data_IF_653138271102
#
_entry.id   IF_653138271102
#
_cell.length_a   1.000
_cell.length_b   1.000
_cell.length_c   1.000
_cell.angle_alpha   90.00
_cell.angle_beta   90.00
_cell.angle_gamma   90.00
#
_symmetry.space_group_name_H-M   'P 1'
#
loop_
_entity.id
_entity.type
_entity.pdbx_description
1 polymer ?
#
# COMPACT_ATOMS: atom_id res chain seq x y z
N UNK A 1 -30.01 4.64 3.73
CA UNK A 1 -30.57 6.02 3.27
C UNK A 1 -29.22 7.00 3.55
N UNK A 2 -28.86 7.94 2.10
CA UNK A 2 -27.72 8.87 2.01
C UNK A 2 -27.96 9.91 3.07
N UNK A 3 -27.35 10.54 3.89
CA UNK A 3 -27.66 11.42 4.78
C UNK A 3 -27.16 13.44 3.86
N UNK A 4 -27.89 13.58 2.99
CA UNK A 4 -27.83 15.03 1.95
C UNK A 4 -26.75 16.27 2.68
N UNK A 5 -27.23 16.54 3.75
CA UNK A 5 -26.70 17.31 4.33
C UNK A 5 -24.94 17.06 4.53
N UNK A 6 -24.77 15.98 4.88
CA UNK A 6 -23.49 15.01 5.32
C UNK A 6 -22.66 14.92 4.23
N UNK A 7 -23.51 15.24 3.16
CA UNK A 7 -23.02 15.10 1.47
C UNK A 7 -22.08 16.47 1.30
N UNK A 8 -23.03 17.55 1.29
CA UNK A 8 -23.05 18.95 1.16
C UNK A 8 -21.32 19.10 2.11
N UNK A 9 -21.35 18.91 3.30
CA UNK A 9 -20.16 19.06 3.99
C UNK A 9 -19.19 18.51 3.84
N UNK A 10 -17.74 19.34 2.80
CA UNK A 10 -16.53 18.36 2.74
C UNK A 10 -15.78 18.53 3.77
N UNK A 11 -15.51 17.23 4.83
CA UNK A 11 -14.65 16.74 5.98
C UNK A 11 -13.32 16.92 5.76
N UNK A 12 -12.86 16.81 4.17
CA UNK A 12 -11.58 17.07 3.87
C UNK A 12 -11.39 17.89 2.14
N UNK A 13 -10.29 18.53 2.34
CA UNK A 13 -9.81 18.50 0.72
C UNK A 13 -8.69 18.36 0.53
N UNK A 14 -8.77 17.78 -1.08
CA UNK A 14 -6.93 18.05 -1.36
C UNK A 14 -6.83 19.11 -2.10
N UNK A 15 -5.20 19.42 -2.43
CA UNK A 15 -4.91 20.68 -3.47
C UNK A 15 -4.20 19.44 -4.22
N UNK A 16 -3.76 18.43 -4.81
CA UNK A 16 -3.62 17.74 -5.48
C UNK A 16 -2.59 16.03 -5.43
N UNK A 17 -2.65 15.54 -6.16
CA UNK A 17 -1.76 14.67 -6.54
C UNK A 17 -0.82 14.78 -6.97
N UNK A 18 0.45 13.94 -7.30
CA UNK A 18 1.40 13.43 -7.80
C UNK A 18 1.63 12.01 -7.78
N UNK A 19 2.41 11.46 -9.01
CA UNK A 19 2.65 10.31 -9.32
C UNK A 19 4.34 10.28 -8.92
N UNK A 20 4.57 9.30 -8.08
CA UNK A 20 5.75 8.67 -7.98
C UNK A 20 6.40 8.34 -8.72
N UNK A 21 8.00 8.60 -9.35
CA UNK A 21 8.41 8.07 -10.48
C UNK A 21 8.15 6.41 -10.37
N UNK A 22 8.24 5.67 -11.30
CA UNK A 22 7.95 4.39 -11.36
C UNK A 22 9.75 3.60 -11.20
N UNK A 23 9.55 2.31 -10.37
CA UNK A 23 10.54 1.67 -10.34
C UNK A 23 11.86 2.31 -9.34
N UNK A 24 11.45 3.92 -8.69
CA UNK A 24 12.26 4.58 -8.16
C UNK A 24 12.16 4.36 -6.79
N UNK A 25 12.90 3.22 -5.96
CA UNK A 25 12.50 2.86 -4.53
C UNK A 25 12.75 3.94 -3.63
N UNK A 26 13.90 4.77 -3.92
CA UNK A 26 14.07 5.99 -3.31
C UNK A 26 13.28 6.80 -3.14
N UNK A 27 12.66 7.42 -4.14
CA UNK A 27 11.63 8.23 -4.38
C UNK A 27 10.25 7.76 -3.57
N UNK A 28 10.30 6.53 -3.38
CA UNK A 28 8.73 6.23 -2.68
C UNK A 28 9.23 5.93 -1.72
N UNK A 29 10.28 5.78 -0.96
CA UNK A 29 10.82 5.78 0.42
C UNK A 29 10.75 7.22 1.23
N UNK A 30 11.05 7.94 0.71
CA UNK A 30 10.40 9.60 0.51
C UNK A 30 9.49 9.97 0.55
N UNK A 31 8.14 9.56 -0.27
CA UNK A 31 7.02 10.27 -0.09
C UNK A 31 6.25 8.98 0.72
N UNK A 32 6.84 8.03 1.46
CA UNK A 32 6.14 7.10 1.88
C UNK A 32 6.65 7.87 3.57
N UNK A 33 7.79 8.43 3.73
CA UNK A 33 8.33 9.30 4.88
C UNK A 33 7.72 10.55 5.21
N UNK A 34 7.02 11.15 4.26
CA UNK A 34 5.85 12.09 4.38
C UNK A 34 4.77 11.99 4.98
N UNK A 35 4.14 10.56 3.67
CA UNK A 35 2.37 10.18 4.15
C UNK A 35 2.23 8.70 3.50
N UNK A 36 0.88 8.35 3.72
CA UNK A 36 0.50 7.12 2.81
C UNK A 36 0.76 7.12 1.34
N UNK A 37 1.11 6.11 0.93
CA UNK A 37 1.03 6.73 -0.64
C UNK A 37 0.23 5.30 -1.31
N UNK A 38 -0.86 5.46 -1.68
CA UNK A 38 -1.42 4.35 -2.71
C UNK A 38 -0.74 3.88 -4.00
N UNK A 39 -0.84 2.68 -3.92
CA UNK A 39 0.09 1.27 -5.11
C UNK A 39 -1.02 0.35 -5.99
N UNK A 40 -0.52 0.15 -6.95
CA UNK A 40 -1.21 -1.26 -7.60
C UNK A 40 0.32 -2.10 -6.93
N UNK A 41 -0.31 -3.62 -7.00
CA UNK A 41 -0.03 -4.64 -6.76
C UNK A 41 -0.51 -6.06 -7.32
N UNK A 42 -0.13 -6.77 -7.89
CA UNK A 42 -0.26 -8.34 -8.14
C UNK A 42 -1.08 -9.08 -7.07
N UNK A 43 -2.37 -9.41 -6.50
CA UNK A 43 -2.28 -9.96 -5.48
C UNK A 43 -3.63 -11.14 -6.41
N UNK A 44 -2.82 -11.92 -7.22
CA UNK A 44 -3.82 -13.32 -7.74
C UNK A 44 -3.50 -14.35 -6.93
N UNK A 45 -1.75 -14.48 -6.53
CA UNK A 45 -0.82 -15.73 -6.11
C UNK A 45 -1.87 -15.75 -4.76
N UNK A 46 -1.60 -17.69 -4.54
CA UNK A 46 -2.24 -17.73 -3.56
C UNK A 46 -1.75 -17.36 -2.17
N UNK A 47 -0.53 -17.36 -2.32
CA UNK A 47 0.21 -16.92 -1.39
C UNK A 47 0.05 -15.58 -0.34
N UNK A 48 -0.46 -14.95 -1.41
CA UNK A 48 -1.53 -13.55 -1.03
C UNK A 48 -2.33 -13.69 -0.74
N UNK A 49 -3.35 -14.18 -1.42
CA UNK A 49 -4.81 -14.60 -0.85
C UNK A 49 -4.41 -14.92 0.43
N UNK A 50 -3.95 -15.71 0.89
CA UNK A 50 -3.52 -16.33 2.44
C UNK A 50 -2.72 -16.07 3.34
N UNK A 51 -2.17 -14.77 2.96
CA UNK A 51 -0.83 -14.02 3.83
C UNK A 51 -1.47 -13.84 5.56
N UNK A 52 -0.67 -14.20 6.13
CA UNK A 52 -1.40 -13.87 7.30
C UNK A 52 0.02 -13.16 8.12
N UNK A 53 1.26 -13.63 8.55
CA UNK A 53 2.31 -12.72 9.27
C UNK A 53 3.66 -12.65 8.31
N UNK A 54 4.49 -11.93 8.69
CA UNK A 54 6.20 -12.28 8.33
C UNK A 54 6.45 -11.30 7.30
N UNK A 55 7.19 -11.39 6.46
CA UNK A 55 7.72 -10.54 5.68
C UNK A 55 7.18 -11.17 4.22
N UNK A 56 6.38 -10.83 3.59
CA UNK A 56 6.11 -11.94 2.01
C UNK A 56 7.37 -11.69 1.39
N UNK A 57 7.55 -12.79 1.14
CA UNK A 57 8.76 -13.09 -0.43
C UNK A 57 8.05 -14.23 -1.43
N UNK A 58 6.87 -14.21 -1.79
CA UNK A 58 6.20 -14.95 -2.76
C UNK A 58 6.52 -14.27 -4.11
N UNK A 59 5.75 -14.52 -4.91
CA UNK A 59 5.83 -13.84 -6.73
C UNK A 59 5.42 -12.85 -7.02
N UNK A 60 6.08 -12.00 -7.44
CA UNK A 60 5.62 -10.38 -7.67
C UNK A 60 5.34 -10.25 -8.75
N UNK A 61 4.73 -10.68 -9.13
CA UNK A 61 3.59 -10.58 -10.46
C UNK A 61 3.47 -8.79 -10.85
N UNK A 62 3.68 -8.92 -12.63
CA UNK A 62 3.14 -7.53 -12.76
C UNK A 62 2.09 -7.19 -13.43
N UNK A 63 1.21 -8.41 -13.42
CA UNK A 63 -0.52 -8.24 -13.36
C UNK A 63 -1.18 -7.23 -12.42
N UNK A 64 -0.80 -6.26 -12.48
CA UNK A 64 -1.62 -5.52 -11.37
C UNK A 64 -3.38 -5.39 -11.34
N UNK A 65 -3.75 -5.63 -10.60
CA UNK A 65 -4.87 -6.44 -10.27
C UNK A 65 -5.38 -5.46 -8.90
N UNK A 66 -4.77 -4.98 -7.96
CA UNK A 66 -5.26 -4.42 -7.12
C UNK A 66 -4.67 -3.19 -6.26
N UNK A 67 -5.31 -2.19 -5.66
CA UNK A 67 -4.80 -1.43 -5.03
C UNK A 67 -4.63 -1.44 -3.56
N UNK A 68 -3.62 -1.12 -3.16
CA UNK A 68 -3.13 -0.70 -1.87
C UNK A 68 -2.45 0.50 -0.78
N UNK A 69 -2.57 0.43 0.17
CA UNK A 69 -1.80 1.75 0.55
C UNK A 69 -0.62 1.22 1.22
N UNK A 70 0.82 2.41 1.00
CA UNK A 70 2.12 1.97 1.61
C UNK A 70 1.45 2.85 3.12
N UNK A 71 1.84 2.01 3.97
CA UNK A 71 2.09 3.29 4.92
C UNK A 71 3.35 3.49 5.58
N UNK A 72 4.16 2.68 5.65
CA UNK A 72 5.38 2.78 6.18
C UNK A 72 6.07 1.79 5.39
N UNK A 73 7.39 1.43 6.27
CA UNK A 73 8.45 0.69 5.54
C UNK A 73 9.55 0.20 7.00
N UNK A 74 10.36 -0.88 7.06
CA UNK A 74 11.02 -1.22 7.65
C UNK A 74 11.87 -2.41 7.29
N UNK A 75 12.78 -2.67 8.74
CA UNK A 75 13.48 -4.11 8.47
C UNK A 75 13.36 -4.72 9.19
N UNK A 76 12.69 -6.63 9.07
CA UNK A 76 12.78 -7.56 9.83
C UNK A 76 13.89 -7.74 10.90
N UNK A 77 13.14 -8.24 11.82
CA UNK A 77 14.55 -9.20 12.93
C UNK A 77 15.55 -9.97 12.54
N UNK A 78 15.22 -10.41 10.65
CA UNK A 78 16.21 -11.03 10.24
C UNK A 78 17.19 -10.19 8.87
N UNK A 79 16.64 -9.12 9.34
CA UNK A 79 17.57 -8.02 8.49
C UNK A 79 16.65 -8.04 7.09
N UNK A 80 15.59 -8.76 6.75
CA UNK A 80 14.93 -8.84 5.77
C UNK A 80 14.27 -7.12 5.21
N UNK A 81 14.72 -6.19 4.30
CA UNK A 81 13.85 -4.91 4.00
C UNK A 81 12.54 -5.10 3.88
N UNK A 82 11.53 -3.98 4.37
CA UNK A 82 10.14 -4.42 3.51
C UNK A 82 8.80 -3.22 3.83
N UNK A 83 8.33 -3.18 2.99
CA UNK A 83 7.11 -2.00 2.54
C UNK A 83 5.80 -2.50 3.76
N UNK A 84 5.29 -1.78 4.44
CA UNK A 84 4.02 -1.78 5.46
C UNK A 84 2.90 -1.70 4.72
N UNK A 85 1.86 -2.37 4.05
CA UNK A 85 0.55 -2.49 3.33
C UNK A 85 -0.13 -2.31 4.31
N UNK A 86 -1.36 -1.24 4.23
CA UNK A 86 -2.32 -1.49 4.63
C UNK A 86 -3.74 -2.06 3.57
N UNK A 87 -4.16 -3.01 3.90
CA UNK A 87 -5.17 -3.89 2.89
C UNK A 87 -6.81 -3.61 3.48
N UNK A 88 -7.96 -3.35 2.58
CA UNK A 88 -8.93 -2.87 2.31
C UNK A 88 -9.87 -4.69 2.81
N UNK A 89 -9.00 -5.60 2.82
CA UNK A 89 -10.13 -6.96 3.03
C UNK A 89 -10.32 -6.99 4.75
N UNK A 90 -10.26 -6.55 5.70
CA UNK A 90 -10.58 -6.54 6.63
C UNK A 90 -9.32 -7.00 7.90
N UNK A 91 -9.92 -6.82 8.80
CA UNK A 91 -9.09 -7.15 9.86
C UNK A 91 -8.73 -8.59 10.02
N UNK A 92 -9.23 -9.31 9.54
CA UNK A 92 -8.72 -11.27 9.68
C UNK A 92 -8.17 -12.08 8.48
N UNK A 93 -7.69 -10.72 7.39
CA UNK A 93 -6.91 -11.19 6.60
C UNK A 93 -5.51 -10.52 6.73
N UNK A 94 -4.13 -11.30 6.54
CA UNK A 94 -3.11 -10.96 7.58
C UNK A 94 -2.54 -10.30 8.77
N UNK A 95 -1.70 -9.54 8.80
CA UNK A 95 -1.77 -9.06 10.74
C UNK A 95 -2.53 -8.24 10.73
N UNK A 96 -3.65 -8.23 11.25
CA UNK A 96 -5.15 -7.37 11.75
C UNK A 96 -5.10 -6.33 10.24
N UNK A 97 -5.16 -7.07 9.16
CA UNK A 97 -5.71 -6.15 7.75
C UNK A 97 -4.05 -5.43 7.51
N UNK A 98 -2.80 -5.56 7.76
CA UNK A 98 -2.05 -5.10 7.31
C UNK A 98 -0.55 -6.57 6.91
N UNK A 99 0.43 -5.99 6.01
CA UNK A 99 1.04 -6.85 5.24
C UNK A 99 2.49 -6.22 5.44
N UNK A 100 3.99 -6.90 5.81
CA UNK A 100 5.04 -7.07 5.47
C UNK A 100 5.07 -7.63 3.95
N UNK A 101 5.75 -6.80 2.93
CA UNK A 101 5.92 -7.25 1.90
C UNK A 101 7.64 -6.88 0.91
N UNK A 102 8.14 -7.92 0.64
CA UNK A 102 9.53 -7.59 0.66
C UNK A 102 9.91 -6.25 -0.45
N UNK A 103 10.82 -5.17 -0.06
CA UNK A 103 10.93 -4.10 -1.16
C UNK A 103 11.17 -4.27 -2.26
N UNK A 104 11.88 -5.44 -2.77
CA UNK A 104 11.94 -5.49 -3.86
C UNK A 104 10.59 -6.19 -5.01
N UNK A 105 9.78 -6.27 -4.38
CA UNK A 105 8.37 -6.39 -5.11
C UNK A 105 8.04 -5.18 -5.85
N UNK A 106 7.92 -5.37 -6.79
CA UNK A 106 7.23 -4.74 -8.27
C UNK A 106 6.38 -4.01 -7.68
N UNK A 107 6.33 -2.60 -6.72
CA UNK A 107 5.13 -1.93 -6.52
C UNK A 107 4.56 -0.90 -7.61
N UNK A 108 4.00 -0.76 -8.93
CA UNK A 108 3.60 0.17 -9.47
C UNK A 108 2.88 1.39 -8.74
N UNK A 109 3.54 2.66 -8.40
CA UNK A 109 3.13 3.83 -7.31
C UNK A 109 2.13 4.35 -8.21
N UNK A 110 0.95 4.68 -7.75
CA UNK A 110 -0.38 5.26 -8.77
C UNK A 110 -0.67 6.61 -7.93
N UNK A 111 -0.34 7.03 -6.69
CA UNK A 111 -0.18 8.50 -6.43
C UNK A 111 0.22 8.47 -5.21
N UNK A 112 0.62 9.78 -4.76
CA UNK A 112 0.75 10.45 -2.96
C UNK A 112 -0.11 11.54 -3.12
N UNK A 113 -1.16 12.01 -2.63
CA UNK A 113 -2.25 12.67 -2.39
C UNK A 113 -1.34 13.96 -1.89
N UNK A 114 -1.36 15.39 -2.18
CA UNK A 114 -1.56 16.69 -1.25
C UNK A 114 -2.43 16.84 -0.74
N UNK A 115 -2.87 16.93 0.57
CA UNK A 115 -2.90 18.06 1.44
C UNK A 115 -3.45 19.41 0.62
#
# INVERSE_FOLDING_TARGET
MCDTEKSASHAASISGYVDVPSNDENELLKAVAMQPVSVAIDASSNDFLFYSTGVFTGECGTDLNHAITVVGYGTSEEGMKYWLLKNSWGTQWGDKGYMQIDHLCVIMKLSGIRY
#
